data_IF_651568843360
#
_entry.id   IF_651568843360
#
_cell.length_a   1.000
_cell.length_b   1.000
_cell.length_c   1.000
_cell.angle_alpha   90.00
_cell.angle_beta   90.00
_cell.angle_gamma   90.00
#
_symmetry.space_group_name_H-M   'P 1'
#
loop_
_entity.id
_entity.type
_entity.pdbx_description
1 polymer ?
#
# COMPACT_ATOMS: atom_id res chain seq x y z
N UNK A 1 -34.55 -32.86 -3.03
CA UNK A 1 -34.10 -31.87 -1.79
C UNK A 1 -33.55 -30.49 -2.76
N UNK A 2 -34.72 -29.27 -2.91
CA UNK A 2 -34.29 -28.36 -3.91
C UNK A 2 -33.14 -27.69 -2.85
N UNK A 3 -32.10 -27.08 -3.80
CA UNK A 3 -31.22 -25.59 -3.33
C UNK A 3 -32.42 -24.73 -2.82
N UNK A 4 -31.61 -23.84 -1.60
CA UNK A 4 -32.41 -22.89 -1.47
C UNK A 4 -31.83 -21.74 -2.19
N UNK A 5 -32.79 -20.99 -3.04
CA UNK A 5 -32.67 -19.60 -3.43
C UNK A 5 -32.10 -19.02 -1.98
N UNK A 6 -31.08 -18.49 -2.22
CA UNK A 6 -30.87 -17.17 -1.44
C UNK A 6 -30.14 -15.85 -1.25
N UNK A 7 -30.14 -15.64 -3.04
CA UNK A 7 -29.60 -14.26 -3.62
C UNK A 7 -30.18 -13.28 -3.65
N UNK A 8 -30.84 -12.25 -2.93
CA UNK A 8 -32.21 -11.47 -3.97
C UNK A 8 -31.60 -11.02 -4.56
N UNK A 9 -32.25 -11.19 -6.06
CA UNK A 9 -32.30 -10.39 -7.22
C UNK A 9 -31.92 -8.90 -7.06
N UNK A 10 -30.95 -7.86 -7.39
CA UNK A 10 -30.68 -6.94 -6.54
C UNK A 10 -31.04 -6.28 -8.00
N UNK A 11 -31.95 -5.63 -7.95
CA UNK A 11 -32.74 -4.88 -9.15
C UNK A 11 -31.63 -4.02 -9.82
N UNK A 12 -32.05 -3.84 -11.01
CA UNK A 12 -31.08 -3.29 -12.04
C UNK A 12 -31.90 -1.48 -12.01
N UNK A 13 -32.01 -0.49 -10.94
CA UNK A 13 -32.69 0.48 -10.94
C UNK A 13 -31.64 1.52 -11.32
N UNK A 14 -31.79 2.03 -12.70
CA UNK A 14 -30.35 2.70 -13.26
C UNK A 14 -30.08 4.22 -12.60
N UNK A 15 -28.61 4.39 -13.12
CA UNK A 15 -27.86 5.54 -12.98
C UNK A 15 -27.55 5.44 -14.84
N UNK A 16 -28.49 6.46 -15.84
CA UNK A 16 -27.72 6.14 -16.97
C UNK A 16 -26.54 6.95 -16.46
N UNK A 17 -25.19 7.32 -17.11
CA UNK A 17 -24.31 8.30 -17.28
C UNK A 17 -24.89 9.24 -17.63
N UNK A 18 -25.46 9.99 -17.26
CA UNK A 18 -25.64 11.44 -17.99
C UNK A 18 -24.25 11.71 -17.80
N UNK A 19 -24.17 12.61 -19.64
CA UNK A 19 -22.64 13.28 -20.19
C UNK A 19 -22.76 14.53 -18.77
N UNK A 20 -21.74 14.46 -19.07
CA UNK A 20 -21.09 15.93 -17.93
C UNK A 20 -20.41 15.36 -16.80
N UNK A 21 -19.65 14.49 -16.93
CA UNK A 21 -17.85 14.47 -16.14
C UNK A 21 -17.37 14.82 -17.37
N UNK A 22 -16.32 16.62 -16.73
CA UNK A 22 -15.20 16.56 -17.84
C UNK A 22 -14.08 15.44 -17.55
N UNK A 23 -14.15 14.45 -18.27
CA UNK A 23 -12.94 13.73 -18.25
C UNK A 23 -11.82 14.38 -17.39
N UNK A 24 -11.22 14.37 -16.34
CA UNK A 24 -10.19 14.49 -16.04
C UNK A 24 -9.32 13.59 -16.58
N UNK A 25 -8.89 14.00 -18.05
CA UNK A 25 -8.11 13.10 -19.02
C UNK A 25 -6.68 13.57 -18.59
N UNK A 26 -5.97 13.27 -17.78
CA UNK A 26 -4.55 12.86 -17.36
C UNK A 26 -4.13 13.18 -18.96
N UNK A 27 -3.53 14.55 -19.14
CA UNK A 27 -2.48 14.93 -20.37
C UNK A 27 -1.55 13.78 -19.76
N UNK A 28 -1.58 12.64 -20.78
CA UNK A 28 -0.95 11.29 -20.87
C UNK A 28 0.55 11.72 -20.52
N UNK A 29 1.20 13.01 -20.71
CA UNK A 29 2.69 13.10 -20.60
C UNK A 29 2.64 13.62 -19.16
N UNK A 30 1.67 14.58 -18.21
CA UNK A 30 2.02 14.95 -16.58
C UNK A 30 1.82 13.42 -16.18
N UNK A 31 0.79 12.51 -16.19
CA UNK A 31 0.76 11.17 -15.81
C UNK A 31 1.97 10.47 -15.66
N UNK A 32 2.84 10.81 -16.61
CA UNK A 32 4.57 9.73 -16.60
C UNK A 32 5.37 10.87 -16.14
N UNK A 33 5.12 12.07 -16.39
CA UNK A 33 6.35 12.93 -15.79
C UNK A 33 6.28 13.31 -14.38
N UNK A 34 4.83 13.50 -13.23
CA UNK A 34 4.82 13.50 -12.12
C UNK A 34 5.23 12.85 -10.82
N UNK A 35 5.46 11.80 -11.69
CA UNK A 35 5.87 10.46 -10.65
C UNK A 35 7.42 10.91 -10.43
N UNK A 36 8.14 10.84 -11.88
CA UNK A 36 9.58 11.37 -11.63
C UNK A 36 9.88 12.67 -11.00
N UNK A 37 9.59 13.96 -10.77
CA UNK A 37 9.88 15.17 -10.69
C UNK A 37 9.01 15.24 -9.11
N UNK A 38 8.22 14.14 -8.58
CA UNK A 38 7.45 14.37 -6.73
C UNK A 38 8.88 13.92 -5.90
N UNK A 39 8.97 14.83 -5.26
CA UNK A 39 9.68 14.56 -4.21
C UNK A 39 9.01 13.08 -2.97
N UNK A 40 7.78 12.93 -3.80
CA UNK A 40 6.80 12.11 -1.87
C UNK A 40 7.04 10.94 -2.90
N UNK A 41 7.10 10.69 -4.61
CA UNK A 41 6.88 9.00 -4.78
C UNK A 41 7.80 8.21 -4.22
N UNK A 42 8.86 8.54 -3.32
CA UNK A 42 9.84 7.62 -2.64
C UNK A 42 9.07 7.05 -1.36
N UNK A 43 8.77 7.88 -0.52
CA UNK A 43 7.66 7.74 0.35
C UNK A 43 6.73 6.73 0.54
N UNK A 44 5.52 6.42 -0.83
CA UNK A 44 5.05 5.60 -0.99
C UNK A 44 5.67 4.43 -1.74
N UNK A 45 7.38 4.28 -2.30
CA UNK A 45 7.84 2.94 -2.94
C UNK A 45 8.53 2.49 -1.18
N UNK A 46 9.07 3.66 -0.29
CA UNK A 46 9.35 3.10 0.77
C UNK A 46 8.29 2.56 2.16
N UNK A 47 7.05 2.93 1.96
CA UNK A 47 5.69 2.48 2.18
C UNK A 47 5.35 0.99 2.20
N UNK A 48 5.45 0.74 0.91
CA UNK A 48 5.46 -0.40 0.60
C UNK A 48 6.15 -1.53 0.98
N UNK A 49 7.52 -1.55 1.02
CA UNK A 49 8.50 -1.99 1.34
C UNK A 49 8.68 -2.27 3.01
N UNK A 50 7.94 -1.25 3.71
CA UNK A 50 8.05 -1.68 4.97
C UNK A 50 7.05 -2.34 5.57
N UNK A 51 5.96 -2.53 4.85
CA UNK A 51 4.92 -2.85 5.27
C UNK A 51 5.14 -4.89 5.38
N UNK A 52 5.07 -5.26 6.32
CA UNK A 52 5.81 -6.73 6.78
C UNK A 52 4.18 -7.82 6.37
N UNK A 53 3.58 -8.13 4.70
CA UNK A 53 2.79 -8.87 4.53
C UNK A 53 3.42 -10.45 5.31
N UNK A 54 4.50 -10.48 5.53
CA UNK A 54 5.46 -11.97 5.90
C UNK A 54 5.71 -11.88 6.94
N UNK A 55 5.57 -12.97 8.15
CA UNK A 55 5.93 -12.70 9.48
C UNK A 55 7.54 -12.92 9.61
N UNK A 56 8.09 -11.88 9.90
CA UNK A 56 10.05 -11.52 9.95
C UNK A 56 10.10 -12.92 10.87
N UNK A 57 11.03 -14.16 10.32
CA UNK A 57 11.63 -15.30 10.83
C UNK A 57 12.97 -14.71 11.78
N UNK A 58 13.14 -14.62 12.70
CA UNK A 58 14.50 -14.81 13.74
C UNK A 58 15.44 -15.10 13.25
N UNK A 59 16.51 -14.35 12.99
CA UNK A 59 18.05 -15.04 12.80
C UNK A 59 18.58 -15.83 13.87
N UNK A 60 18.95 -16.62 13.67
CA UNK A 60 20.00 -17.57 14.37
C UNK A 60 21.32 -16.83 14.79
N UNK A 61 21.51 -16.27 16.07
CA UNK A 61 22.77 -15.40 16.72
C UNK A 61 23.79 -16.24 16.55
N UNK A 62 25.03 -15.67 15.91
CA UNK A 62 26.07 -16.75 15.62
C UNK A 62 27.64 -15.29 16.26
N UNK A 63 26.90 -14.81 17.51
CA UNK A 63 27.46 -13.78 18.59
C UNK A 63 28.49 -12.38 17.52
N UNK A 64 28.57 -12.40 16.08
CA UNK A 64 29.10 -11.57 15.31
C UNK A 64 28.14 -10.83 14.42
N UNK A 65 26.90 -10.41 14.69
CA UNK A 65 26.16 -9.34 13.79
C UNK A 65 25.44 -7.91 14.40
N UNK A 66 26.65 -7.09 14.70
CA UNK A 66 26.14 -5.74 15.19
C UNK A 66 24.66 -5.38 14.46
N UNK A 67 24.33 -5.49 13.08
CA UNK A 67 23.64 -4.89 12.52
C UNK A 67 21.89 -5.44 13.12
N UNK A 68 21.77 -6.55 13.46
CA UNK A 68 20.84 -7.07 13.76
C UNK A 68 20.21 -7.11 15.06
N UNK A 69 18.90 -6.99 15.04
CA UNK A 69 18.50 -6.28 16.22
C UNK A 69 17.89 -7.21 17.35
N UNK A 70 18.46 -7.77 18.71
CA UNK A 70 17.89 -8.77 19.58
C UNK A 70 16.23 -9.01 19.68
N UNK A 71 16.04 -7.05 19.74
CA UNK A 71 14.68 -7.15 20.15
C UNK A 71 13.61 -6.33 19.47
N UNK A 72 12.36 -6.04 19.01
CA UNK A 72 12.13 -5.18 18.44
C UNK A 72 11.79 -3.74 18.96
N UNK A 73 12.02 -3.03 20.08
CA UNK A 73 12.37 -2.32 20.56
C UNK A 73 13.75 -1.85 20.84
N UNK A 74 14.69 -2.02 20.44
CA UNK A 74 16.23 -2.05 20.21
C UNK A 74 16.06 -0.83 19.29
N UNK A 75 17.18 0.00 19.72
CA UNK A 75 17.45 1.51 18.60
C UNK A 75 17.78 0.91 17.37
N UNK A 76 18.63 -0.04 17.13
CA UNK A 76 18.83 -0.81 16.07
C UNK A 76 17.87 -1.18 15.03
N UNK A 77 17.82 -1.15 13.79
CA UNK A 77 17.71 -1.51 12.82
C UNK A 77 16.70 -0.16 12.09
N UNK A 78 15.63 -0.71 11.22
CA UNK A 78 14.55 0.16 10.38
C UNK A 78 13.84 0.93 11.18
N UNK A 79 14.11 1.97 11.74
CA UNK A 79 12.89 3.18 12.52
C UNK A 79 11.87 3.24 11.36
N UNK A 80 10.67 3.92 11.89
CA UNK A 80 9.61 4.22 11.17
C UNK A 80 9.51 5.70 11.57
N UNK A 81 10.28 6.25 12.24
CA UNK A 81 10.11 7.85 12.79
C UNK A 81 9.12 8.99 11.49
N UNK A 82 10.21 8.97 10.05
CA UNK A 82 9.99 9.75 9.40
C UNK A 82 8.35 8.91 8.42
N UNK A 83 7.99 7.99 9.15
CA UNK A 83 6.65 7.83 8.75
C UNK A 83 5.63 8.29 9.52
N UNK A 84 5.94 8.53 11.13
CA UNK A 84 5.37 8.69 11.58
C UNK A 84 5.49 10.37 11.81
N UNK A 85 6.25 11.13 11.39
CA UNK A 85 6.06 12.54 11.48
C UNK A 85 6.02 13.27 9.65
N UNK A 86 5.49 12.25 8.91
CA UNK A 86 4.50 12.65 7.68
C UNK A 86 3.56 13.18 7.69
#
# INVERSE_FOLDING_TARGET
MRQPDLYPAAKRGGCAPSSRAPLQQPCLPTAVVAPMVSPYRKYADLINEVTPYTYPVPLRDDGNMPDVPSHPQDPRGRSLEWLKNL
#
